data_IF_089842346589
#
_entry.id   IF_089842346589
#
_cell.length_a   1.000
_cell.length_b   1.000
_cell.length_c   1.000
_cell.angle_alpha   90.00
_cell.angle_beta   90.00
_cell.angle_gamma   90.00
#
_symmetry.space_group_name_H-M   'P 1'
#
loop_
_entity.id
_entity.type
_entity.pdbx_description
1 polymer ?
#
# COMPACT_ATOMS: atom_id res chain seq x y z
N UNK A 1 -4.74 -15.90 -16.81
CA UNK A 1 -3.88 -16.30 -15.56
C UNK A 1 -2.36 -15.88 -15.85
N UNK A 2 -2.02 -14.55 -15.32
CA UNK A 2 -0.45 -14.39 -15.71
C UNK A 2 0.29 -15.64 -14.67
N UNK A 3 1.07 -16.64 -15.06
CA UNK A 3 1.88 -17.55 -14.76
C UNK A 3 3.22 -16.79 -14.28
N UNK A 4 3.19 -15.53 -13.85
CA UNK A 4 4.42 -15.01 -13.07
C UNK A 4 5.40 -15.41 -12.28
N UNK A 5 6.09 -15.91 -12.20
CA UNK A 5 6.69 -16.22 -10.63
C UNK A 5 6.29 -16.21 -9.76
N UNK A 6 6.33 -16.45 -8.77
CA UNK A 6 6.38 -15.50 -6.80
C UNK A 6 7.31 -14.90 -6.88
N UNK A 7 8.95 -15.29 -7.85
CA UNK A 7 10.11 -14.32 -7.48
C UNK A 7 10.53 -13.31 -8.29
N UNK A 8 9.55 -12.81 -9.30
CA UNK A 8 9.33 -11.92 -10.52
C UNK A 8 8.60 -10.53 -9.81
N UNK A 9 7.95 -11.15 -9.07
CA UNK A 9 7.03 -10.23 -7.94
C UNK A 9 7.57 -9.07 -6.84
N UNK A 10 8.28 -7.78 -7.33
CA UNK A 10 9.72 -7.19 -6.17
C UNK A 10 8.82 -6.98 -4.87
N UNK A 11 7.32 -7.32 -4.84
CA UNK A 11 6.63 -6.84 -3.37
C UNK A 11 7.47 -8.60 -2.45
N UNK A 12 7.83 -9.30 -3.42
CA UNK A 12 8.10 -10.82 -2.58
C UNK A 12 9.19 -10.67 -1.95
N UNK A 13 10.09 -9.48 -2.42
CA UNK A 13 11.48 -9.52 -1.67
C UNK A 13 11.61 -8.91 -0.19
N UNK A 14 10.16 -7.91 -0.46
CA UNK A 14 10.58 -7.34 0.73
C UNK A 14 10.02 -8.01 2.40
N UNK A 15 10.56 -8.11 3.39
CA UNK A 15 11.21 -9.06 4.52
C UNK A 15 10.14 -8.04 5.50
N UNK A 16 9.64 -6.24 5.76
CA UNK A 16 9.32 -5.88 6.77
C UNK A 16 8.29 -4.82 6.22
N UNK A 17 7.00 -4.56 6.64
CA UNK A 17 6.10 -3.91 6.82
C UNK A 17 6.71 -2.11 5.97
N UNK A 18 5.82 -1.26 5.15
CA UNK A 18 6.54 0.12 4.81
C UNK A 18 6.51 0.46 6.38
N UNK A 19 7.20 1.94 6.38
CA UNK A 19 7.77 2.52 7.70
C UNK A 19 6.46 3.89 7.41
N UNK A 20 6.70 4.68 8.41
CA UNK A 20 5.96 5.58 8.16
C UNK A 20 5.76 6.90 7.42
N UNK A 21 7.24 6.83 7.41
CA UNK A 21 8.13 7.62 6.15
C UNK A 21 7.62 7.25 4.72
N UNK A 22 7.49 6.19 4.52
CA UNK A 22 7.77 5.34 2.97
C UNK A 22 6.24 5.42 2.75
N UNK A 23 5.08 4.98 3.76
CA UNK A 23 3.92 5.33 3.60
C UNK A 23 3.59 7.02 3.24
N UNK A 24 4.09 7.85 3.74
CA UNK A 24 3.81 9.14 3.54
C UNK A 24 4.35 9.43 1.85
N UNK A 25 5.61 9.03 1.35
CA UNK A 25 5.70 8.71 0.18
C UNK A 25 4.71 8.26 -0.83
N UNK A 26 4.13 7.67 -0.32
CA UNK A 26 3.34 6.65 -1.45
C UNK A 26 2.02 7.65 -1.49
N UNK A 27 1.65 8.28 -0.05
CA UNK A 27 0.53 9.11 -0.03
C UNK A 27 0.36 10.23 -1.27
N UNK A 28 2.34 11.16 -0.98
CA UNK A 28 2.33 12.22 -1.91
C UNK A 28 2.55 11.55 -3.15
N UNK A 29 3.38 10.40 -3.49
CA UNK A 29 2.87 10.25 -5.10
C UNK A 29 1.56 9.60 -5.32
N UNK A 30 0.81 9.12 -5.05
CA UNK A 30 -1.12 8.64 -4.95
C UNK A 30 -1.49 9.69 -5.32
N UNK A 31 -1.04 10.95 -4.34
CA UNK A 31 -2.03 11.92 -4.71
C UNK A 31 -1.31 12.64 -5.77
N UNK A 32 -0.29 12.69 -6.16
CA UNK A 32 0.32 13.30 -7.82
C UNK A 32 -0.03 12.58 -8.70
N UNK A 33 -0.72 11.11 -8.75
CA UNK A 33 -1.18 10.72 -9.97
C UNK A 33 -2.51 10.42 -9.83
N UNK A 34 -3.32 10.76 -9.18
CA UNK A 34 -4.73 10.84 -9.15
C UNK A 34 -5.01 12.13 -10.20
N UNK A 35 -6.18 12.51 -10.55
CA UNK A 35 -6.69 13.86 -11.00
C UNK A 35 -7.22 14.86 -10.65
N UNK A 36 -6.77 16.38 -10.53
CA UNK A 36 -7.10 17.06 -10.07
C UNK A 36 -8.62 16.94 -9.12
N UNK A 37 -9.47 16.78 -10.04
CA UNK A 37 -11.28 16.29 -9.72
C UNK A 37 -10.88 15.16 -8.28
N UNK A 38 -10.26 14.06 -8.66
CA UNK A 38 -10.14 13.12 -7.73
C UNK A 38 -9.47 13.22 -6.06
N UNK A 39 -8.95 14.20 -6.35
CA UNK A 39 -8.60 14.74 -5.40
C UNK A 39 -9.25 16.04 -4.80
N UNK A 40 -9.87 16.63 -5.07
CA UNK A 40 -10.97 17.56 -4.92
C UNK A 40 -11.78 16.75 -4.30
N UNK A 41 -12.41 15.63 -4.99
CA UNK A 41 -13.61 15.23 -3.94
C UNK A 41 -13.44 14.59 -2.90
N UNK A 42 -12.01 13.82 -2.93
CA UNK A 42 -11.55 13.57 -1.42
C UNK A 42 -11.46 14.00 -0.58
N UNK A 43 -10.83 15.61 -0.71
CA UNK A 43 -11.07 16.59 -0.17
C UNK A 43 -12.05 16.93 0.37
N UNK A 44 -13.07 17.02 -0.29
CA UNK A 44 -14.18 17.85 -0.33
C UNK A 44 -15.12 16.72 0.98
N UNK A 45 -15.03 15.60 0.43
CA UNK A 45 -16.09 14.63 1.34
C UNK A 45 -15.06 14.45 2.74
N UNK A 46 -13.86 14.18 2.62
CA UNK A 46 -13.42 13.90 4.28
C UNK A 46 -12.76 14.98 4.57
N UNK A 47 -12.18 16.09 4.13
CA UNK A 47 -11.16 16.76 4.62
C UNK A 47 -9.68 16.47 4.07
N UNK A 48 -9.26 17.12 3.71
CA UNK A 48 -7.56 16.86 3.39
C UNK A 48 -6.51 16.03 4.46
N UNK A 49 -6.87 16.06 5.64
CA UNK A 49 -6.00 15.06 6.36
C UNK A 49 -6.80 13.46 6.23
N UNK A 50 -8.06 13.48 6.54
CA UNK A 50 -8.74 12.22 6.44
C UNK A 50 -8.38 11.43 5.18
N UNK A 51 -8.41 12.38 3.84
CA UNK A 51 -8.03 11.67 2.47
C UNK A 51 -6.80 11.36 2.68
N UNK A 52 -5.94 11.68 3.08
CA UNK A 52 -4.36 11.22 2.88
C UNK A 52 -4.72 10.14 4.08
N UNK A 53 -5.18 10.01 5.08
CA UNK A 53 -5.43 8.66 5.80
C UNK A 53 -5.87 7.65 4.74
N UNK A 54 -6.87 7.89 4.54
CA UNK A 54 -7.82 7.10 3.25
C UNK A 54 -6.58 6.34 2.30
N UNK A 55 -5.92 7.39 1.39
CA UNK A 55 -5.11 7.09 0.88
C UNK A 55 -3.76 6.17 1.27
N UNK A 56 -3.80 6.35 2.74
CA UNK A 56 -2.36 5.57 3.52
C UNK A 56 -2.82 4.26 3.52
N UNK A 57 -4.46 4.39 4.00
CA UNK A 57 -4.86 3.14 4.21
C UNK A 57 -4.98 1.71 3.34
N UNK A 58 -5.48 2.46 1.91
CA UNK A 58 -5.50 1.67 0.85
C UNK A 58 -4.10 1.25 0.51
N UNK A 59 -3.12 2.23 1.15
CA UNK A 59 -2.17 1.10 0.18
C UNK A 59 -1.30 0.07 1.14
N UNK A 60 -1.76 0.13 2.63
CA UNK A 60 -1.49 -0.44 3.84
C UNK A 60 -2.49 -2.30 3.39
N UNK A 61 -3.60 -1.73 3.24
CA UNK A 61 -4.60 -2.63 2.79
C UNK A 61 -4.21 -3.45 1.28
N UNK A 62 -3.67 -3.56 0.34
CA UNK A 62 -3.29 -3.72 -0.67
C UNK A 62 -2.04 -4.21 -0.41
N UNK A 63 -1.17 -4.14 0.07
CA UNK A 63 0.00 -4.63 0.89
C UNK A 63 -0.15 -6.18 1.27
N UNK A 64 -0.37 -7.40 0.62
CA UNK A 64 -0.56 -8.72 0.62
C UNK A 64 0.85 -8.95 1.71
N UNK A 65 1.56 -8.01 2.08
CA UNK A 65 2.99 -8.15 2.95
C UNK A 65 2.67 -7.30 4.47
N UNK A 66 1.72 -6.93 4.54
CA UNK A 66 1.35 -6.07 5.53
C UNK A 66 0.95 -7.04 6.50
N UNK A 67 1.33 -7.88 6.79
CA UNK A 67 0.72 -9.15 7.74
C UNK A 67 1.80 -9.10 8.89
N UNK A 68 0.61 -8.39 10.12
CA UNK A 68 0.91 -8.75 10.96
C UNK A 68 0.33 -9.89 11.27
N UNK A 69 -0.14 -10.80 10.39
CA UNK A 69 -0.16 -12.57 10.29
C UNK A 69 0.58 -13.39 9.56
N UNK A 70 1.89 -13.01 9.82
CA UNK A 70 3.06 -14.42 9.37
C UNK A 70 2.94 -14.61 10.60
N UNK A 71 1.79 -16.01 10.30
CA UNK A 71 2.09 -17.26 10.98
C UNK A 71 3.69 -18.30 10.18
N UNK A 72 4.49 -18.72 11.29
CA UNK A 72 5.57 -19.03 10.19
C UNK A 72 5.29 -20.52 10.08
N UNK A 73 4.63 -20.81 8.78
CA UNK A 73 4.83 -22.19 8.39
C UNK A 73 5.80 -22.75 7.90
N UNK A 74 6.66 -23.24 9.18
CA UNK A 74 7.51 -24.06 9.55
C UNK A 74 6.81 -25.32 9.08
N UNK A 75 6.99 -26.17 7.79
CA UNK A 75 7.47 -27.25 7.52
C UNK A 75 8.26 -27.34 6.36
N UNK A 76 9.83 -27.35 6.25
CA UNK A 76 10.39 -27.79 5.32
C UNK A 76 10.40 -29.50 5.42
N UNK A 77 9.66 -30.04 4.26
CA UNK A 77 9.97 -31.21 4.25
C UNK A 77 10.68 -31.50 3.21
#
# INVERSE_FOLDING_TARGET
MSDEPGWMNSANDRKTPYTEDELEEFVEGGILGLDQDEWLDLKTKYGEHAAREVIKSGFIAGDDKNLIYFEPNDEVH
#
